data_IF_096319717140
#
_entry.id   IF_096319717140
#
_cell.length_a   1.000
_cell.length_b   1.000
_cell.length_c   1.000
_cell.angle_alpha   90.00
_cell.angle_beta   90.00
_cell.angle_gamma   90.00
#
_symmetry.space_group_name_H-M   'P 1'
#
loop_
_entity.id
_entity.type
_entity.pdbx_description
1 polymer ?
#
# COMPACT_ATOMS: atom_id res chain seq x y z
N UNK A 1 -20.76 5.74 -15.94
CA UNK A 1 -19.85 5.48 -17.18
C UNK A 1 -20.37 3.74 -17.54
N UNK A 2 -20.67 3.16 -18.31
CA UNK A 2 -20.90 2.13 -18.43
C UNK A 2 -20.05 1.51 -19.64
N UNK A 3 -19.64 0.00 -19.89
CA UNK A 3 -18.56 0.01 -20.51
C UNK A 3 -17.25 0.55 -20.94
N UNK A 4 -16.54 1.21 -19.55
CA UNK A 4 -15.67 2.12 -20.33
C UNK A 4 -14.27 1.08 -19.65
N UNK A 5 -13.73 0.88 -20.39
CA UNK A 5 -12.39 0.61 -19.89
C UNK A 5 -11.44 1.29 -19.03
N UNK A 6 -10.63 0.63 -18.26
CA UNK A 6 -9.80 1.62 -17.74
C UNK A 6 -8.15 2.22 -18.30
N UNK A 7 -8.31 1.81 -19.68
CA UNK A 7 -7.46 2.55 -20.21
C UNK A 7 -7.59 3.91 -21.16
N UNK A 8 -9.38 3.68 -21.27
CA UNK A 8 -9.83 5.43 -21.37
C UNK A 8 -9.70 5.91 -21.12
N UNK A 9 -10.47 5.77 -19.15
CA UNK A 9 -9.85 6.23 -18.36
C UNK A 9 -8.47 6.86 -18.04
N UNK A 10 -7.58 5.92 -18.48
CA UNK A 10 -5.83 7.12 -18.55
C UNK A 10 -5.45 7.64 -19.81
N UNK A 11 -6.55 7.88 -20.68
CA UNK A 11 -6.30 9.03 -21.59
C UNK A 11 -6.98 9.85 -21.17
N UNK A 12 -7.51 10.44 -20.19
CA UNK A 12 -8.41 11.96 -19.59
C UNK A 12 -7.36 12.30 -19.13
N UNK A 13 -7.75 14.04 -19.10
CA UNK A 13 -6.61 14.96 -18.64
C UNK A 13 -6.69 14.67 -17.16
N UNK A 14 -7.92 14.45 -16.43
CA UNK A 14 -8.40 14.43 -14.92
C UNK A 14 -7.27 13.44 -14.80
N UNK A 15 -6.68 12.08 -15.28
CA UNK A 15 -6.00 11.07 -14.70
C UNK A 15 -4.63 11.65 -15.40
N UNK A 16 -4.37 11.92 -16.35
CA UNK A 16 -3.03 12.10 -16.83
C UNK A 16 -2.02 13.51 -15.91
N UNK A 17 -2.90 14.80 -15.80
CA UNK A 17 -2.65 15.31 -14.37
C UNK A 17 -2.93 14.99 -12.98
N UNK A 18 -2.78 14.24 -12.49
CA UNK A 18 -2.72 12.94 -11.60
C UNK A 18 -4.30 13.88 -11.19
N UNK A 19 -5.20 14.23 -10.85
CA UNK A 19 -6.16 14.50 -9.82
C UNK A 19 -6.89 13.40 -9.65
N UNK A 20 -7.04 12.49 -10.17
CA UNK A 20 -7.57 10.97 -9.96
C UNK A 20 -6.45 10.04 -9.83
N UNK A 21 -6.98 8.79 -9.17
CA UNK A 21 -6.08 7.44 -9.03
C UNK A 21 -7.11 6.17 -9.48
N UNK A 22 -7.04 5.43 -9.57
CA UNK A 22 -7.89 4.02 -10.31
C UNK A 22 -7.56 2.91 -9.01
N UNK A 23 -8.36 3.17 -8.28
CA UNK A 23 -7.98 2.12 -7.04
C UNK A 23 -9.53 1.38 -6.79
N UNK A 24 -9.43 0.32 -6.19
CA UNK A 24 -10.42 -0.73 -5.94
C UNK A 24 -10.97 -0.26 -4.41
N UNK A 25 -12.37 -0.43 -4.13
CA UNK A 25 -13.00 -0.02 -2.64
C UNK A 25 -11.98 -0.74 -1.68
N UNK A 26 -11.88 -1.75 -1.79
CA UNK A 26 -11.43 -2.68 -1.02
C UNK A 26 -9.76 -2.10 -0.69
N UNK A 27 -9.53 -1.73 -1.87
CA UNK A 27 -7.92 -1.10 -1.29
C UNK A 27 -8.18 0.44 -0.65
N UNK A 28 -8.94 1.17 -0.75
CA UNK A 28 -9.35 2.02 -0.21
C UNK A 28 -9.73 2.26 1.34
N UNK A 29 -10.14 1.10 1.70
CA UNK A 29 -10.79 0.62 3.17
C UNK A 29 -9.47 0.91 4.38
N UNK A 30 -8.31 0.58 3.95
CA UNK A 30 -7.17 0.11 4.75
C UNK A 30 -6.92 1.67 5.49
N UNK A 31 -6.62 2.81 4.37
CA UNK A 31 -6.49 4.03 4.64
C UNK A 31 -7.53 4.52 5.29
N UNK A 32 -8.38 4.51 5.35
CA UNK A 32 -9.80 4.90 5.75
C UNK A 32 -9.64 4.56 7.22
N UNK A 33 -9.75 3.58 7.49
CA UNK A 33 -9.53 2.62 8.71
C UNK A 33 -7.65 3.21 9.78
N UNK A 34 -6.82 3.52 9.25
CA UNK A 34 -6.38 4.05 9.43
C UNK A 34 -6.13 5.74 10.36
N UNK A 35 -7.01 6.47 9.41
CA UNK A 35 -7.70 7.77 10.42
C UNK A 35 -5.83 8.72 10.22
N UNK A 36 -5.40 8.94 9.12
CA UNK A 36 -4.17 9.53 9.21
C UNK A 36 -4.44 10.34 9.79
N UNK A 37 -3.06 11.10 10.41
CA UNK A 37 -3.00 12.35 11.70
C UNK A 37 -2.43 13.66 10.66
N UNK A 38 -2.65 14.77 10.49
CA UNK A 38 -1.83 15.39 10.12
C UNK A 38 -0.42 15.89 11.27
N UNK A 39 0.78 15.59 10.04
CA UNK A 39 2.15 15.69 11.34
C UNK A 39 2.60 13.92 11.42
N UNK A 40 1.91 13.12 11.65
CA UNK A 40 2.33 11.86 12.03
C UNK A 40 3.53 11.58 11.14
N UNK A 41 4.12 10.55 11.73
CA UNK A 41 5.36 10.16 10.98
C UNK A 41 4.59 8.47 10.77
N UNK A 42 4.40 8.40 9.51
CA UNK A 42 3.71 6.94 8.87
C UNK A 42 4.19 6.24 7.90
N UNK A 43 4.31 4.82 8.04
CA UNK A 43 4.58 3.99 7.55
C UNK A 43 3.88 3.16 6.72
N UNK A 44 3.96 3.12 5.70
CA UNK A 44 3.61 2.29 4.63
C UNK A 44 4.47 0.92 4.07
N UNK A 45 4.08 -0.58 4.61
CA UNK A 45 5.45 -1.39 4.36
C UNK A 45 5.43 -2.40 3.10
N UNK A 46 4.47 -1.92 2.10
CA UNK A 46 4.05 -2.84 0.87
C UNK A 46 3.06 -1.96 0.05
N UNK A 47 4.45 -0.34 -0.33
CA UNK A 47 3.44 0.40 -0.54
C UNK A 47 3.06 0.63 -2.39
N UNK A 48 3.93 -0.38 -3.44
CA UNK A 48 3.36 0.00 -4.08
C UNK A 48 2.45 -1.35 -5.08
N UNK A 49 1.71 0.08 -5.92
CA UNK A 49 2.38 0.92 -6.71
C UNK A 49 1.49 2.63 -6.33
N UNK A 50 1.61 3.15 -5.19
CA UNK A 50 0.96 3.78 -4.32
C UNK A 50 0.13 4.24 -4.17
N UNK A 51 -1.73 3.41 -4.54
CA UNK A 51 -2.89 4.26 -4.11
C UNK A 51 -2.97 4.03 -2.85
N UNK A 52 -2.33 3.63 -2.02
CA UNK A 52 -2.81 3.41 -0.64
C UNK A 52 -2.09 4.83 0.07
N UNK A 53 -1.28 4.88 -0.22
CA UNK A 53 0.19 5.99 0.08
C UNK A 53 0.00 7.01 -0.08
N UNK A 54 -0.77 7.44 -1.57
CA UNK A 54 -1.36 8.21 -1.41
C UNK A 54 -2.57 8.98 -1.48
N UNK A 55 -3.50 8.35 -1.24
CA UNK A 55 -4.61 8.12 -0.26
C UNK A 55 -4.71 8.68 1.05
N UNK A 56 -3.43 8.00 1.98
CA UNK A 56 -3.02 8.28 3.50
C UNK A 56 -2.60 9.88 3.35
N UNK A 57 -1.54 10.14 2.34
CA UNK A 57 -1.31 11.67 1.45
C UNK A 57 -2.64 12.48 1.90
N UNK A 58 -3.31 12.10 0.98
CA UNK A 58 -4.37 13.17 0.89
C UNK A 58 -5.58 13.00 2.01
N UNK A 59 -5.63 12.05 2.84
CA UNK A 59 -6.77 11.84 4.22
C UNK A 59 -5.76 12.84 5.24
N UNK A 60 -4.75 13.13 5.47
CA UNK A 60 -4.15 14.12 5.93
C UNK A 60 -3.61 15.60 5.82
N UNK A 61 -4.65 15.83 4.30
CA UNK A 61 -4.11 17.12 3.77
C UNK A 61 -2.59 17.12 3.25
N UNK A 62 -2.00 16.31 2.91
CA UNK A 62 -0.58 16.63 2.65
C UNK A 62 0.92 16.51 3.93
N UNK A 63 0.12 16.83 5.37
CA UNK A 63 0.65 16.98 6.51
C UNK A 63 1.46 15.58 6.85
N UNK A 64 1.08 14.95 6.71
CA UNK A 64 2.08 13.42 7.23
C UNK A 64 3.32 13.32 6.58
N UNK A 65 3.84 12.48 7.52
CA UNK A 65 5.52 12.02 6.82
C UNK A 65 5.33 10.74 6.73
N UNK A 66 5.73 10.53 5.23
CA UNK A 66 5.20 9.15 5.07
C UNK A 66 6.24 8.80 4.79
N UNK A 67 6.87 7.31 5.36
CA UNK A 67 7.58 6.68 4.68
C UNK A 67 7.04 5.76 4.07
N UNK A 68 7.64 5.06 2.68
CA UNK A 68 6.94 3.68 1.68
C UNK A 68 7.84 3.24 1.45
N UNK A 69 7.39 1.38 1.98
CA UNK A 69 8.72 0.62 1.44
C UNK A 69 8.17 -0.18 0.27
N UNK A 70 9.53 -0.42 -0.76
CA UNK A 70 9.14 -1.22 -1.71
C UNK A 70 10.44 -1.94 -2.34
N UNK A 71 10.56 -2.74 -1.93
CA UNK A 71 11.98 -3.79 -2.23
C UNK A 71 12.08 -4.23 -3.98
N UNK A 72 11.11 -4.53 -4.58
CA UNK A 72 11.48 -4.31 -5.94
C UNK A 72 12.00 -3.17 -6.68
N UNK A 73 12.64 -3.36 -7.46
CA UNK A 73 13.20 -1.78 -8.39
C UNK A 73 11.94 -1.62 -8.96
N UNK A 74 11.31 -1.74 -10.10
CA UNK A 74 10.69 -1.44 -11.01
C UNK A 74 9.13 -1.18 -10.76
N UNK A 75 8.80 -1.86 -9.12
CA UNK A 75 7.29 -1.45 -8.56
C UNK A 75 8.04 -0.15 -7.77
N UNK A 76 8.96 0.12 -6.68
CA UNK A 76 9.83 1.11 -6.69
C UNK A 76 9.48 2.49 -7.59
N UNK A 77 10.30 2.25 -8.53
CA UNK A 77 10.19 3.31 -9.85
C UNK A 77 8.60 3.79 -9.98
N UNK A 78 8.03 2.64 -10.22
CA UNK A 78 6.22 2.93 -10.28
C UNK A 78 5.77 3.78 -9.25
N UNK A 79 5.94 3.34 -8.53
CA UNK A 79 5.92 4.18 -7.20
C UNK A 79 5.78 5.45 -6.55
N UNK A 80 7.34 5.42 -7.31
CA UNK A 80 7.40 7.00 -7.40
C UNK A 80 6.67 7.69 -8.30
N UNK A 81 6.81 7.44 -9.10
CA UNK A 81 6.29 7.80 -10.48
C UNK A 81 4.67 8.54 -10.38
N UNK A 82 3.98 7.23 -9.51
CA UNK A 82 2.49 7.70 -9.21
C UNK A 82 2.77 8.83 -7.99
N UNK A 83 3.15 8.89 -7.01
CA UNK A 83 3.49 9.69 -6.33
C UNK A 83 3.68 11.21 -6.41
N UNK A 84 4.98 11.22 -7.27
CA UNK A 84 4.55 12.70 -7.87
C UNK A 84 3.88 13.32 -9.04
N UNK A 85 3.19 12.13 -9.95
CA UNK A 85 1.97 12.54 -10.39
C UNK A 85 0.65 12.92 -9.73
N UNK A 86 0.79 12.31 -8.63
CA UNK A 86 -0.21 12.74 -7.35
C UNK A 86 -0.19 14.14 -7.14
N UNK A 87 1.33 14.79 -7.18
CA UNK A 87 1.46 15.33 -6.15
C UNK A 87 2.32 15.44 -4.56
N UNK A 88 2.45 14.10 -4.32
CA UNK A 88 2.24 13.37 -3.07
C UNK A 88 3.85 14.16 -2.36
N UNK A 89 4.17 15.40 -2.00
CA UNK A 89 5.18 15.79 -1.24
C UNK A 89 6.02 15.31 -0.62
N UNK A 90 5.47 14.75 0.68
CA UNK A 90 6.28 14.61 1.69
C UNK A 90 5.61 12.63 2.28
N UNK A 91 6.70 11.87 1.47
CA UNK A 91 6.66 10.85 1.24
C UNK A 91 8.36 10.43 0.49
N UNK A 92 8.68 9.93 1.64
CA UNK A 92 9.95 9.05 1.55
C UNK A 92 9.65 7.76 0.46
N UNK A 93 10.61 7.75 -0.62
CA UNK A 93 10.37 6.07 -1.13
C UNK A 93 11.59 5.38 -0.84
N UNK A 94 11.03 4.14 0.35
CA UNK A 94 12.96 3.42 0.05
C UNK A 94 12.60 1.86 -0.32
N UNK A 95 13.75 1.63 -0.97
CA UNK A 95 14.03 0.59 -1.78
C UNK A 95 14.38 -0.49 -0.44
N UNK A 96 13.56 -1.05 0.09
CA UNK A 96 14.07 -2.01 1.20
C UNK A 96 12.96 -2.81 1.41
N UNK A 97 13.37 -4.45 1.61
CA UNK A 97 12.60 -4.96 2.30
C UNK A 97 12.22 -4.66 3.94
N UNK A 98 10.96 -4.52 3.47
CA UNK A 98 10.45 -3.93 5.55
C UNK A 98 10.76 -4.68 6.20
N UNK A 99 10.58 -5.92 6.70
CA UNK A 99 10.64 -6.91 6.95
C UNK A 99 12.54 -6.83 8.06
N UNK A 100 13.36 -6.42 7.29
CA UNK A 100 14.82 -5.51 7.71
C UNK A 100 14.72 -3.81 7.74
N UNK A 101 13.60 -3.30 7.74
CA UNK A 101 13.87 -2.09 8.60
C UNK A 101 14.56 -2.07 9.91
N UNK A 102 15.23 -1.08 9.92
CA UNK A 102 15.98 -0.68 11.27
C UNK A 102 14.98 -0.29 12.76
N UNK A 103 15.30 -1.50 13.85
CA UNK A 103 14.20 -0.95 14.82
C UNK A 103 15.08 0.74 15.57
N UNK A 104 15.68 1.38 14.96
CA UNK A 104 16.04 2.48 15.22
C UNK A 104 15.09 3.81 14.76
N UNK A 105 14.03 3.00 13.93
CA UNK A 105 13.02 3.56 12.76
C UNK A 105 11.78 3.37 14.33
N UNK A 106 10.89 4.36 14.16
CA UNK A 106 9.66 4.64 14.99
C UNK A 106 8.51 5.66 14.48
N UNK A 107 7.30 4.74 14.36
CA UNK A 107 6.32 5.76 13.58
C UNK A 107 5.25 5.55 14.44
N UNK A 108 4.30 6.38 14.32
CA UNK A 108 3.07 7.26 15.00
C UNK A 108 2.01 5.85 14.77
N UNK A 109 2.03 5.39 13.07
CA UNK A 109 0.77 5.22 12.72
C UNK A 109 1.68 4.03 11.27
N UNK A 110 1.11 2.70 10.88
CA UNK A 110 1.50 2.33 10.39
C UNK A 110 0.48 1.24 9.39
N UNK A 111 0.73 1.38 8.12
CA UNK A 111 -0.44 0.43 6.94
C UNK A 111 0.86 -0.64 6.74
N UNK A 112 -0.01 -2.31 7.23
CA UNK A 112 0.51 -3.27 6.43
C UNK A 112 -0.44 -3.65 5.52
N UNK A 113 -0.55 -3.41 4.33
CA UNK A 113 -1.47 -4.11 3.30
C UNK A 113 -0.20 -5.33 2.78
N UNK A 114 -0.35 -6.64 3.41
CA UNK A 114 0.44 -7.73 3.30
C UNK A 114 0.22 -8.24 1.97
N UNK A 115 1.21 -8.64 1.38
CA UNK A 115 1.50 -9.30 0.53
C UNK A 115 0.83 -10.79 0.84
N UNK A 116 -0.34 -11.03 -0.43
CA UNK A 116 -1.06 -12.11 -0.01
C UNK A 116 -1.58 -12.76 -1.28
N UNK A 117 -2.79 -14.45 -0.62
CA UNK A 117 -2.54 -14.82 -1.99
C UNK A 117 -3.18 -14.64 -3.70
N UNK A 118 -3.93 -13.39 -2.76
CA UNK A 118 -5.04 -12.73 -3.82
C UNK A 118 -6.33 -13.56 -4.12
N UNK A 119 -6.55 -14.71 -3.03
CA UNK A 119 -7.94 -15.32 -3.33
C UNK A 119 -9.26 -14.49 -3.07
N UNK A 120 -9.18 -13.45 -2.75
CA UNK A 120 -10.21 -12.49 -2.56
C UNK A 120 -10.87 -11.76 -4.06
N UNK A 121 -9.48 -12.01 -4.49
CA UNK A 121 -9.93 -11.29 -6.16
C UNK A 121 -10.27 -11.80 -7.14
N UNK A 122 -10.41 -13.47 -6.93
CA UNK A 122 -10.81 -14.39 -7.41
C UNK A 122 -12.58 -14.30 -7.96
N UNK A 123 -13.48 -13.91 -6.59
CA UNK A 123 -14.29 -13.52 -6.89
C UNK A 123 -15.08 -12.19 -8.10
N UNK A 124 -13.75 -11.46 -7.96
CA UNK A 124 -13.91 -10.23 -9.08
C UNK A 124 -13.80 -10.77 -10.76
N UNK A 125 -13.02 -11.50 -10.67
CA UNK A 125 -13.21 -12.42 -12.19
C UNK A 125 -11.78 -12.59 -12.73
N UNK A 126 -10.90 -12.91 -11.56
CA UNK A 126 -9.18 -13.46 -12.28
C UNK A 126 -9.63 -14.75 -11.49
N UNK A 127 -9.80 -15.95 -13.19
CA UNK A 127 -9.77 -17.35 -13.00
C UNK A 127 -8.70 -17.99 -12.58
N UNK A 128 -7.51 -16.98 -13.19
CA UNK A 128 -5.88 -16.98 -12.64
C UNK A 128 -5.50 -16.69 -11.61
N UNK A 129 -5.97 -16.20 -10.44
CA UNK A 129 -5.63 -16.36 -9.14
C UNK A 129 -5.70 -17.48 -8.38
N UNK A 130 -7.48 -18.65 -8.81
CA UNK A 130 -7.48 -19.50 -8.06
C UNK A 130 -6.58 -20.52 -8.40
N UNK A 131 -5.47 -20.59 -9.90
CA UNK A 131 -4.99 -21.68 -10.40
C UNK A 131 -3.28 -21.71 -10.05
N UNK A 132 -2.92 -20.14 -8.75
CA UNK A 132 -1.81 -19.45 -8.29
C UNK A 132 -1.56 -20.25 -7.26
N UNK A 133 -2.67 -20.64 -6.69
CA UNK A 133 -2.96 -21.35 -4.68
C UNK A 133 -2.53 -22.61 -4.71
N UNK A 134 -1.42 -22.27 -4.05
CA UNK A 134 -0.72 -23.35 -3.63
C UNK A 134 -0.28 -23.63 -1.76
N UNK A 135 -0.50 -24.64 -1.89
CA UNK A 135 0.49 -24.98 -0.04
C UNK A 135 1.63 -24.12 -0.01
N UNK A 136 2.87 -24.58 -1.20
CA UNK A 136 3.65 -23.77 -0.90
C UNK A 136 3.84 -22.15 -1.55
N UNK A 137 3.01 -21.46 -1.72
CA UNK A 137 2.73 -20.22 -1.64
C UNK A 137 2.12 -19.41 -0.48
N UNK A 138 0.92 -20.52 -0.29
CA UNK A 138 0.63 -20.15 1.49
C UNK A 138 1.19 -20.17 2.37
N UNK A 139 2.04 -21.30 2.57
CA UNK A 139 3.58 -21.28 3.60
C UNK A 139 4.06 -20.01 3.25
N UNK A 140 4.55 -19.54 2.08
CA UNK A 140 5.68 -18.32 1.73
C UNK A 140 4.84 -17.21 2.34
N UNK A 141 3.49 -16.76 1.49
CA UNK A 141 2.84 -16.27 2.37
C UNK A 141 2.83 -15.51 3.60
N UNK A 142 2.11 -16.81 4.83
CA UNK A 142 1.74 -16.95 5.56
C UNK A 142 3.00 -16.21 6.91
N UNK A 143 4.37 -17.28 6.09
CA UNK A 143 5.73 -16.75 7.04
C UNK A 143 6.09 -15.20 7.15
N UNK A 144 6.05 -14.78 5.17
CA UNK A 144 6.19 -13.24 5.12
C UNK A 144 5.32 -12.47 5.50
N UNK A 145 4.00 -12.15 6.11
CA UNK A 145 3.07 -11.97 6.79
C UNK A 145 3.42 -11.95 8.33
N UNK A 146 3.69 -12.78 8.59
CA UNK A 146 4.22 -12.58 10.10
C UNK A 146 5.50 -11.88 9.89
N UNK A 147 6.53 -12.29 9.52
CA UNK A 147 8.06 -11.40 9.60
C UNK A 147 7.40 -10.28 9.80
N UNK A 148 6.71 -9.83 8.61
CA UNK A 148 6.26 -8.31 8.54
C UNK A 148 5.27 -7.73 9.61
N UNK A 149 4.50 -8.29 10.21
CA UNK A 149 4.05 -7.88 11.62
C UNK A 149 4.55 -7.73 12.45
N UNK A 150 5.47 -8.55 12.72
CA UNK A 150 6.86 -8.51 14.07
C UNK A 150 7.69 -7.66 14.06
N UNK A 151 7.66 -7.31 12.69
CA UNK A 151 8.51 -5.82 12.15
C UNK A 151 7.77 -4.80 12.62
N UNK A 152 6.30 -4.48 12.22
CA UNK A 152 5.73 -3.23 11.91
C UNK A 152 5.18 -2.90 14.00
N UNK A 153 5.23 -4.14 14.64
CA UNK A 153 5.86 -3.95 16.17
C UNK A 153 6.50 -3.54 16.58
N UNK A 154 7.41 -3.98 16.18
CA UNK A 154 9.15 -3.75 16.67
C UNK A 154 9.40 -2.18 16.19
N UNK A 155 9.16 -1.40 15.35
CA UNK A 155 8.82 -0.31 14.85
C UNK A 155 7.55 0.81 15.24
N UNK A 156 6.45 0.10 16.03
CA UNK A 156 5.65 1.41 16.08
C UNK A 156 5.89 1.92 17.22
N UNK A 157 5.74 3.03 17.71
CA UNK A 157 5.62 3.80 19.13
C UNK A 157 4.69 3.47 19.81
N UNK A 158 4.90 3.35 20.95
CA UNK A 158 3.50 3.01 22.24
C UNK A 158 2.11 3.65 21.72
N UNK A 159 1.65 3.61 22.04
CA UNK A 159 0.21 3.66 22.25
C UNK A 159 -0.14 4.18 20.30
N UNK A 160 0.87 3.95 19.52
CA UNK A 160 0.86 4.07 17.56
C UNK A 160 -0.86 2.86 17.19
N UNK A 161 -0.99 3.22 16.15
CA UNK A 161 -1.87 2.83 15.54
C UNK A 161 -1.51 1.55 14.15
N UNK A 162 -1.39 0.53 14.12
CA UNK A 162 -1.25 -0.49 12.82
C UNK A 162 -2.54 -0.64 12.36
N UNK A 163 -2.78 -0.86 11.34
CA UNK A 163 -3.75 -1.02 10.26
C UNK A 163 -3.13 -2.58 9.16
N UNK A 164 -3.44 -3.44 10.16
CA UNK A 164 -3.02 -4.82 9.26
C UNK A 164 -4.40 -5.09 7.59
N UNK A 165 -3.97 -5.20 6.38
CA UNK A 165 -4.63 -5.79 6.11
C UNK A 165 -4.06 -6.72 5.09
N UNK A 166 -5.36 -7.57 4.44
CA UNK A 166 -4.87 -8.61 3.20
C UNK A 166 -6.28 -8.61 2.19
N UNK A 167 -5.97 -9.00 1.24
CA UNK A 167 -7.00 -9.35 -0.01
C UNK A 167 -7.18 -10.76 -0.50
N UNK A 168 -6.71 -11.97 0.75
CA UNK A 168 -7.57 -12.81 0.99
C UNK A 168 -8.14 -13.51 1.52
N UNK A 169 -9.17 -13.92 1.07
CA UNK A 169 -10.25 -14.82 1.96
C UNK A 169 -9.75 -16.53 2.39
#
# INVERSE_FOLDING_TARGET
>A
LEDVREKAVWNLDIYREGRVYLQSLSSMMPPLVLEPRPGADILDMCAAPGGKTSQVVALSDGAAHMTACEMNGPRAEKLQYNLDKLGCRNVQVMRVDARRLDKFFSFDQILLDAPCTGSGTICSGDERAGRRITEALLNKVTRSQRALLDRALDVLKPGGTLVYSTCSI
#
